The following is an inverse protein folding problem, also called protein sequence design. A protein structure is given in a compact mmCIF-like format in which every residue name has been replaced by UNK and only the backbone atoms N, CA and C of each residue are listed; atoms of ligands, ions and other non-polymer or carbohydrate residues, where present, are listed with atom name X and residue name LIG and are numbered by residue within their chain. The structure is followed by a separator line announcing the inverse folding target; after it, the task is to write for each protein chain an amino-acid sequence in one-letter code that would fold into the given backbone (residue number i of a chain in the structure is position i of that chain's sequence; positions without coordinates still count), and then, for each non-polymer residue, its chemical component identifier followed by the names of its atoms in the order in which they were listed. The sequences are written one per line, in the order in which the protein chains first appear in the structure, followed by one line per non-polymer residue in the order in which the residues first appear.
data_IF_236867071322
#
_entry.id   IF_236867071322
#
_cell.length_a   1.000
_cell.length_b   1.000
_cell.length_c   1.000
_cell.angle_alpha   90.00
_cell.angle_beta   90.00
_cell.angle_gamma   90.00
#
_symmetry.space_group_name_H-M   'P 1'
#
loop_
_entity.id
_entity.type
_entity.pdbx_description
1 polymer ?
#
# COMPACT_ATOMS: atom_id res chain seq x y z
N UNK A 1 15.93 20.45 -17.84
CA UNK A 1 14.65 20.05 -17.69
C UNK A 1 14.40 21.44 -17.90
N UNK A 2 12.95 21.87 -18.00
CA UNK A 2 12.59 23.27 -18.54
C UNK A 2 11.79 23.87 -17.60
N UNK A 3 12.25 23.77 -16.14
CA UNK A 3 12.40 24.48 -15.18
C UNK A 3 13.48 25.96 -15.13
N UNK A 4 12.75 27.31 -14.60
CA UNK A 4 13.71 28.07 -14.35
C UNK A 4 14.34 28.09 -12.90
N UNK A 5 15.73 28.75 -12.45
CA UNK A 5 16.05 28.71 -11.62
C UNK A 5 16.88 29.80 -11.35
N UNK A 6 17.14 30.15 -10.04
CA UNK A 6 17.79 30.84 -9.48
C UNK A 6 19.44 30.90 -9.39
N UNK A 7 20.06 31.82 -9.98
CA UNK A 7 21.38 32.24 -10.02
C UNK A 7 22.25 31.25 -9.10
N UNK A 8 23.41 30.02 -9.22
CA UNK A 8 23.86 29.89 -7.60
C UNK A 8 24.72 30.87 -7.19
N UNK A 9 25.10 32.09 -7.76
CA UNK A 9 26.02 33.09 -7.58
C UNK A 9 24.56 34.18 -6.85
N UNK A 10 23.35 34.19 -6.38
CA UNK A 10 22.84 34.79 -5.97
C UNK A 10 22.07 34.08 -4.39
N UNK A 11 23.51 34.30 -3.77
CA UNK A 11 23.22 33.89 -2.29
C UNK A 11 22.59 34.55 -1.16
N UNK A 12 22.16 35.21 -1.55
CA UNK A 12 21.25 36.04 -0.15
C UNK A 12 20.20 35.98 -0.75
N UNK A 13 19.06 35.57 -1.77
CA UNK A 13 18.01 35.01 -2.62
C UNK A 13 18.33 33.67 -1.87
N UNK A 14 19.14 33.02 -2.06
CA UNK A 14 18.83 31.57 -1.92
C UNK A 14 19.30 31.23 -0.09
N UNK A 15 19.88 32.17 0.43
CA UNK A 15 19.74 32.15 1.80
C UNK A 15 18.24 32.68 2.71
N UNK A 16 17.58 33.57 2.07
CA UNK A 16 16.42 33.92 2.56
C UNK A 16 15.38 32.60 2.40
N UNK A 17 15.11 32.19 1.24
CA UNK A 17 14.95 30.88 0.89
C UNK A 17 14.88 29.58 2.16
N UNK A 18 15.69 29.76 2.15
CA UNK A 18 16.44 28.32 3.30
C UNK A 18 15.71 29.01 4.72
N UNK A 19 15.75 30.28 4.79
CA UNK A 19 15.06 30.58 6.33
C UNK A 19 13.76 30.76 6.71
N UNK A 20 12.99 31.33 5.06
CA UNK A 20 11.53 31.33 4.80
C UNK A 20 11.30 30.69 5.17
N UNK A 21 11.03 29.45 4.49
CA UNK A 21 10.42 28.11 4.57
C UNK A 21 11.07 26.85 5.18
N UNK A 22 12.21 27.15 6.38
CA UNK A 22 12.75 25.72 6.93
C UNK A 22 13.18 24.73 6.48
N UNK A 23 13.71 25.05 5.31
CA UNK A 23 14.40 24.17 4.36
C UNK A 23 15.62 23.20 5.11
N UNK A 24 14.96 22.03 5.43
CA UNK A 24 15.99 21.43 6.40
C UNK A 24 16.14 19.91 6.00
N UNK A 25 16.53 20.06 4.35
CA UNK A 25 16.26 18.43 3.58
C UNK A 25 16.72 19.05 2.29
N UNK A 26 16.68 17.23 1.51
CA UNK A 26 17.40 16.94 0.21
C UNK A 26 16.62 17.34 -0.90
N UNK A 27 15.35 17.34 -0.57
CA UNK A 27 14.39 17.55 -1.74
C UNK A 27 12.74 18.24 -1.01
N UNK A 28 12.68 19.02 -1.23
CA UNK A 28 11.35 19.54 -0.36
C UNK A 28 10.44 20.76 -1.91
N UNK A 29 9.28 20.49 -2.12
CA UNK A 29 8.50 21.09 -2.65
C UNK A 29 7.17 21.77 -2.04
N UNK A 30 7.38 23.31 -2.18
CA UNK A 30 6.09 24.70 -1.70
C UNK A 30 5.28 24.99 -3.11
N UNK A 31 4.22 24.94 -2.85
CA UNK A 31 3.39 25.46 -3.56
C UNK A 31 2.99 26.96 -3.22
N UNK A 32 3.22 27.63 -4.16
CA UNK A 32 2.96 29.29 -4.00
C UNK A 32 1.60 29.61 -5.04
N UNK A 33 0.78 30.05 -4.37
CA UNK A 33 -0.39 30.26 -5.10
C UNK A 33 -0.42 31.84 -5.66
N UNK A 34 -1.47 31.94 -6.29
CA UNK A 34 -1.45 33.83 -7.65
C UNK A 34 -1.14 35.11 -6.57
N UNK A 35 -1.42 35.36 -5.40
CA UNK A 35 -0.93 36.30 -4.12
C UNK A 35 0.23 35.75 -3.79
N UNK A 36 1.30 34.84 -4.04
CA UNK A 36 2.54 34.80 -3.84
C UNK A 36 2.01 34.12 -1.77
N UNK A 37 1.43 33.16 -1.15
CA UNK A 37 1.00 32.82 -0.26
C UNK A 37 1.02 31.38 -0.20
N UNK A 38 2.16 30.91 0.62
CA UNK A 38 2.10 29.06 0.94
C UNK A 38 1.04 28.80 0.86
N UNK A 39 0.46 27.53 -0.21
CA UNK A 39 -0.10 27.05 -0.54
C UNK A 39 -0.06 25.61 0.07
N UNK A 40 0.77 24.26 0.14
CA UNK A 40 1.35 23.90 1.43
C UNK A 40 2.75 23.76 0.99
N UNK A 41 3.54 23.17 2.04
CA UNK A 41 4.69 23.86 2.31
C UNK A 41 5.48 22.10 2.19
N UNK A 42 3.74 20.66 2.22
CA UNK A 42 4.27 19.15 1.70
C UNK A 42 4.22 18.86 0.72
N UNK A 43 4.24 19.84 -0.20
CA UNK A 43 4.56 19.33 -1.54
C UNK A 43 4.69 18.36 -2.44
N UNK A 44 5.97 17.70 -1.86
CA UNK A 44 6.29 16.61 -2.13
C UNK A 44 5.50 15.17 -1.88
N UNK A 45 5.15 14.79 -0.87
CA UNK A 45 3.93 13.88 -0.27
C UNK A 45 2.83 13.92 -1.38
N UNK A 46 2.23 15.40 -1.41
CA UNK A 46 0.88 15.78 -2.25
C UNK A 46 1.61 15.24 -3.64
N UNK A 47 2.61 15.28 -4.42
CA UNK A 47 3.23 15.23 -6.09
C UNK A 47 3.39 13.64 -5.54
N UNK A 48 3.71 13.00 -4.81
CA UNK A 48 3.73 11.37 -4.76
C UNK A 48 2.73 10.76 -4.70
N UNK A 49 1.53 11.04 -3.87
CA UNK A 49 0.74 10.38 -3.77
C UNK A 49 -0.57 11.04 -4.96
N UNK A 50 -0.85 12.54 -5.11
CA UNK A 50 -1.68 12.11 -6.17
C UNK A 50 -1.40 12.95 -7.41
N UNK A 51 -0.24 13.41 -7.60
CA UNK A 51 0.27 13.54 -8.96
C UNK A 51 -0.15 14.71 -9.69
N UNK A 52 -0.45 14.55 -10.90
CA UNK A 52 -1.34 16.06 -11.56
C UNK A 52 -2.82 16.04 -11.16
N UNK A 53 -3.71 15.08 -10.31
CA UNK A 53 -4.73 15.27 -9.69
C UNK A 53 -4.79 16.81 -8.97
N UNK A 54 -3.48 16.85 -8.13
CA UNK A 54 -3.32 18.02 -7.30
C UNK A 54 -3.33 19.17 -7.75
N UNK A 55 -3.52 19.03 -9.19
CA UNK A 55 -3.86 20.37 -9.52
C UNK A 55 -5.41 21.12 -9.38
N UNK A 56 -5.41 22.49 -9.18
CA UNK A 56 -4.51 23.52 -9.56
C UNK A 56 -3.13 23.71 -8.39
N UNK A 57 -3.09 23.44 -7.63
CA UNK A 57 -2.29 22.90 -6.19
C UNK A 57 -2.55 23.64 -5.52
N UNK A 58 -3.57 23.86 -5.05
CA UNK A 58 -4.28 24.96 -4.06
C UNK A 58 -5.07 24.19 -3.05
N UNK A 59 -4.83 24.72 -1.68
CA UNK A 59 -5.20 24.59 -0.70
C UNK A 59 -6.56 23.38 -0.64
N UNK A 60 -7.42 23.90 -1.37
CA UNK A 60 -9.32 23.60 -1.18
C UNK A 60 -8.64 22.29 -2.21
N UNK A 61 -7.69 22.00 -3.33
CA UNK A 61 -7.74 20.85 -4.13
C UNK A 61 -7.44 19.98 -3.27
N UNK A 62 -6.28 20.08 -2.85
CA UNK A 62 -5.90 19.07 -1.43
C UNK A 62 -6.82 18.64 -0.14
N UNK A 63 -7.34 19.56 -0.08
CA UNK A 63 -8.55 19.43 0.86
C UNK A 63 -9.84 18.20 0.15
N UNK A 64 -10.03 18.52 -0.95
CA UNK A 64 -11.11 17.76 -1.53
C UNK A 64 -10.00 16.13 -1.78
N UNK A 65 -9.06 16.40 -2.21
CA UNK A 65 -8.22 15.01 -2.61
C UNK A 65 -8.05 14.28 -1.19
N UNK A 66 -8.00 14.73 -0.12
CA UNK A 66 -7.68 14.01 1.35
C UNK A 66 -8.91 13.39 1.69
N UNK A 67 -10.17 14.01 1.78
CA UNK A 67 -11.70 13.99 2.32
C UNK A 67 -11.99 12.99 0.65
N UNK A 68 -11.76 12.78 -0.15
CA UNK A 68 -12.04 11.70 -1.26
C UNK A 68 -11.24 10.29 -0.85
N UNK A 69 -9.91 10.29 -0.43
CA UNK A 69 -9.24 9.15 0.00
C UNK A 69 -9.65 9.10 1.26
N UNK A 70 -10.10 9.49 2.42
CA UNK A 70 -10.49 9.35 3.71
C UNK A 70 -11.90 8.49 3.06
N UNK A 71 -12.73 9.01 2.85
CA UNK A 71 -13.75 8.70 2.09
C UNK A 71 -13.86 6.95 1.68
N UNK A 72 -12.89 7.42 0.51
CA UNK A 72 -12.92 5.70 -0.01
C UNK A 72 -11.98 4.84 0.96
N UNK A 73 -11.47 5.05 1.77
CA UNK A 73 -10.96 4.33 2.85
C UNK A 73 -11.98 3.69 4.02
N UNK A 74 -13.30 4.64 4.19
CA UNK A 74 -13.80 4.56 4.84
C UNK A 74 -15.45 3.92 4.57
N UNK A 75 -15.05 3.82 2.88
CA UNK A 75 -16.43 2.72 1.68
C UNK A 75 -15.82 1.50 1.57
N UNK A 76 -14.32 1.63 2.24
CA UNK A 76 -13.69 0.54 1.74
C UNK A 76 -14.27 -1.12 1.66
N UNK A 77 -14.28 -1.84 0.92
CA UNK A 77 -14.98 -3.22 0.46
C UNK A 77 -13.78 -4.24 0.13
N UNK A 78 -14.00 -5.47 0.59
CA UNK A 78 -13.21 -6.14 0.04
C UNK A 78 -12.98 -6.12 -2.18
N UNK A 79 -14.20 -5.94 -2.55
CA UNK A 79 -14.51 -5.71 -3.77
C UNK A 79 -13.45 -4.38 -4.24
N UNK A 80 -13.69 -3.64 -4.06
CA UNK A 80 -12.82 -2.35 -4.09
C UNK A 80 -11.52 -2.50 -4.20
N UNK A 81 -10.87 -3.03 -2.89
CA UNK A 81 -9.49 -3.26 -3.23
C UNK A 81 -9.11 -5.01 -4.40
N UNK A 82 -9.95 -5.69 -4.23
CA UNK A 82 -9.53 -7.03 -5.36
C UNK A 82 -9.73 -6.97 -6.25
N UNK A 83 -11.34 -6.37 -6.74
CA UNK A 83 -11.74 -6.39 -8.09
C UNK A 83 -11.00 -5.20 -8.83
N UNK A 84 -11.01 -5.29 -9.99
CA UNK A 84 -10.33 -4.60 -10.67
C UNK A 84 -11.51 -4.82 -12.56
N UNK A 85 -11.21 -3.54 -13.43
CA UNK A 85 -12.60 -3.74 -14.36
C UNK A 85 -12.27 -4.69 -15.11
N UNK A 86 -10.98 -5.95 -14.93
CA UNK A 86 -10.85 -6.73 -16.06
C UNK A 86 -10.71 -8.03 -15.41
N UNK A 87 -10.87 -7.80 -13.83
CA UNK A 87 -10.56 -9.05 -13.33
C UNK A 87 -11.31 -9.14 -11.68
N UNK A 88 -11.99 -10.17 -11.55
CA UNK A 88 -12.70 -10.40 -10.17
C UNK A 88 -12.33 -11.45 -9.67
N UNK A 89 -11.17 -12.18 -10.33
CA UNK A 89 -10.51 -14.02 -9.52
C UNK A 89 -9.58 -13.62 -8.90
N UNK A 90 -9.19 -14.50 -8.33
CA UNK A 90 -7.44 -14.76 -7.58
C UNK A 90 -7.34 -16.20 -8.50
N UNK A 91 -6.03 -16.39 -7.94
CA UNK A 91 -5.02 -17.70 -8.50
C UNK A 91 -4.85 -18.79 -7.26
N UNK A 92 -5.41 -19.55 -6.95
CA UNK A 92 -4.51 -20.56 -5.88
C UNK A 92 -3.23 -21.17 -6.03
N UNK A 93 -2.70 -22.09 -5.56
CA UNK A 93 -1.52 -22.69 -5.74
C UNK A 93 -1.18 -23.74 -6.78
N UNK A 94 -3.01 -24.31 -7.50
CA UNK A 94 -2.67 -25.06 -8.60
C UNK A 94 -3.12 -24.34 -9.97
N UNK A 95 -3.05 -22.91 -9.58
CA UNK A 95 -3.50 -21.85 -10.77
C UNK A 95 -5.19 -22.08 -11.15
N UNK A 96 -6.07 -22.35 -10.11
CA UNK A 96 -7.20 -22.41 -10.31
C UNK A 96 -8.05 -21.01 -10.18
N UNK A 97 -9.01 -20.53 -10.72
CA UNK A 97 -9.31 -19.26 -10.60
C UNK A 97 -10.68 -19.40 -9.49
N UNK A 98 -10.07 -18.42 -8.87
CA UNK A 98 -11.55 -18.57 -7.14
C UNK A 98 -11.78 -17.00 -7.05
N UNK A 99 -13.07 -16.67 -6.94
CA UNK A 99 -13.78 -15.35 -7.43
C UNK A 99 -13.29 -14.83 -6.19
N UNK A 100 -13.58 -13.34 -5.73
CA UNK A 100 -13.02 -12.65 -4.56
C UNK A 100 -14.50 -12.64 -4.19
N UNK A 101 -15.42 -12.87 -4.51
CA UNK A 101 -16.97 -12.87 -3.69
C UNK A 101 -16.78 -14.14 -2.53
N UNK A 102 -16.03 -15.14 -2.89
CA UNK A 102 -15.91 -16.61 -1.96
C UNK A 102 -15.16 -15.79 -0.70
N UNK A 103 -14.32 -15.03 -0.80
CA UNK A 103 -13.56 -14.12 0.53
C UNK A 103 -14.69 -13.06 1.31
N UNK A 104 -15.88 -12.71 0.64
CA UNK A 104 -16.58 -12.18 1.60
C UNK A 104 -17.16 -12.78 3.08
N UNK A 105 -17.15 -11.91 3.66
CA UNK A 105 -17.68 -12.21 5.02
C UNK A 105 -16.04 -13.03 6.05
N UNK A 106 -15.38 -13.25 5.45
CA UNK A 106 -13.91 -13.63 5.60
C UNK A 106 -12.97 -12.66 6.39
N UNK A 107 -12.04 -12.88 7.33
CA UNK A 107 -10.80 -12.29 7.50
C UNK A 107 -9.73 -12.25 5.87
N UNK A 108 -9.26 -11.64 5.66
CA UNK A 108 -8.45 -11.73 4.70
C UNK A 108 -6.97 -10.50 5.04
N UNK A 109 -6.11 -11.56 4.99
CA UNK A 109 -4.59 -10.86 4.76
C UNK A 109 -4.03 -10.78 3.68
N UNK A 110 -3.55 -9.31 3.30
CA UNK A 110 -3.10 -8.81 2.13
C UNK A 110 -1.34 -8.58 2.52
N UNK A 111 -1.15 -9.90 1.37
CA UNK A 111 0.73 -10.04 1.67
C UNK A 111 1.35 -9.22 0.45
N UNK A 112 1.77 -8.07 0.64
CA UNK A 112 2.69 -7.52 -0.04
C UNK A 112 3.92 -7.83 -0.09
N UNK A 113 4.85 -8.57 -0.85
CA UNK A 113 6.41 -8.47 -0.96
C UNK A 113 6.97 -8.74 -1.98
N UNK A 114 8.77 -9.06 -1.96
CA UNK A 114 8.91 -9.41 -3.28
C UNK A 114 9.78 -10.89 -3.15
N UNK A 115 10.73 -10.71 -3.78
CA UNK A 115 11.39 -12.34 -3.90
C UNK A 115 12.69 -11.95 -2.73
N UNK A 116 12.76 -10.95 -2.09
CA UNK A 116 13.36 -11.23 -0.90
C UNK A 116 13.72 -11.91 -0.36
N UNK A 117 15.11 -11.78 0.39
CA UNK A 117 15.18 -12.89 1.28
C UNK A 117 13.98 -12.85 2.76
N UNK A 118 14.20 -11.36 3.15
CA UNK A 118 13.47 -11.01 4.22
C UNK A 118 11.91 -11.26 4.26
N UNK A 119 11.42 -10.94 2.66
CA UNK A 119 10.22 -12.04 2.34
C UNK A 119 9.76 -12.80 2.82
N UNK A 120 10.85 -13.91 2.37
CA UNK A 120 10.67 -15.22 2.14
C UNK A 120 10.64 -16.00 3.65
N UNK A 121 11.66 -15.63 4.42
CA UNK A 121 11.57 -16.02 5.81
C UNK A 121 10.29 -15.66 6.36
N UNK A 122 9.62 -14.14 6.63
CA UNK A 122 8.29 -13.91 6.73
C UNK A 122 7.33 -14.70 6.41
N UNK A 123 7.42 -15.33 4.99
CA UNK A 123 6.25 -15.93 4.33
C UNK A 123 6.27 -17.31 4.87
N UNK A 124 7.34 -17.85 5.42
CA UNK A 124 7.15 -19.23 6.06
C UNK A 124 6.59 -19.12 7.31
N UNK A 125 7.08 -17.97 8.22
CA UNK A 125 6.32 -17.62 9.53
C UNK A 125 4.63 -17.83 9.23
N UNK A 126 4.31 -17.14 8.12
CA UNK A 126 3.00 -16.76 8.18
C UNK A 126 2.15 -17.92 7.48
N UNK A 127 2.94 -19.06 6.62
CA UNK A 127 2.49 -20.53 6.10
C UNK A 127 1.93 -21.30 8.01
N UNK A 128 3.43 -21.46 8.65
CA UNK A 128 2.77 -21.55 10.35
C UNK A 128 1.44 -21.12 10.64
N UNK A 129 1.24 -20.08 10.78
CA UNK A 129 0.18 -19.58 11.54
C UNK A 129 -1.33 -19.91 10.72
N UNK A 130 -0.80 -19.51 9.18
CA UNK A 130 -1.64 -19.81 8.44
C UNK A 130 -2.71 -21.34 8.89
N UNK A 131 -2.02 -22.25 8.48
CA UNK A 131 -2.01 -23.57 8.73
C UNK A 131 -2.80 -24.10 9.98
N UNK A 132 -2.00 -23.57 11.09
CA UNK A 132 -2.90 -23.60 12.57
C UNK A 132 -4.37 -22.71 12.75
N UNK A 133 -4.34 -21.84 12.33
CA UNK A 133 -5.83 -20.97 11.86
C UNK A 133 -6.61 -22.12 10.92
N UNK A 134 -6.31 -22.58 10.18
CA UNK A 134 -7.44 -23.42 9.04
C UNK A 134 -7.61 -24.88 9.70
N UNK A 135 -6.50 -25.43 11.01
CA UNK A 135 -7.29 -26.50 11.83
C UNK A 135 -7.75 -25.78 13.01
N UNK A 136 -7.75 -24.92 13.07
CA UNK A 136 -8.95 -24.59 14.26
C UNK A 136 -10.50 -23.71 13.63
N UNK A 137 -9.91 -24.27 12.20
CA UNK A 137 -11.36 -23.76 11.46
C UNK A 137 -11.75 -22.23 11.49
N UNK A 138 -10.52 -21.48 11.66
CA UNK A 138 -10.62 -19.95 11.86
C UNK A 138 -11.09 -19.55 10.25
N UNK A 139 -11.85 -18.76 10.03
CA UNK A 139 -12.31 -17.90 8.33
C UNK A 139 -11.26 -17.38 8.28
N UNK A 140 -10.06 -17.48 8.50
CA UNK A 140 -8.98 -16.63 7.49
C UNK A 140 -8.71 -16.88 6.08
N UNK A 141 -8.29 -16.00 5.22
CA UNK A 141 -7.65 -16.81 3.99
C UNK A 141 -6.24 -15.36 3.64
N UNK A 142 -5.63 -15.70 2.77
CA UNK A 142 -4.51 -14.69 2.74
C UNK A 142 -4.28 -14.69 1.31
N UNK A 143 -4.03 -13.27 0.42
CA UNK A 143 -3.99 -12.49 -0.74
C UNK A 143 -2.77 -12.25 -1.01
N UNK A 144 -1.73 -13.16 -1.59
CA UNK A 144 -0.54 -12.86 -2.34
C UNK A 144 -0.40 -11.59 -3.08
N UNK A 145 0.08 -10.61 -2.88
CA UNK A 145 0.48 -9.31 -4.25
C UNK A 145 1.30 -9.52 -3.96
N UNK A 146 2.44 -9.74 -5.43
CA UNK A 146 3.44 -9.94 -5.46
C UNK A 146 4.06 -8.67 -6.69
N UNK A 147 5.07 -7.99 -5.71
CA UNK A 147 5.77 -7.35 -6.15
C UNK A 147 7.19 -7.15 -6.74
N UNK A 148 7.52 -6.39 -7.68
CA UNK A 148 8.84 -6.96 -8.50
C UNK A 148 9.44 -8.31 -8.95
N UNK A 149 8.39 -9.23 -8.58
CA UNK A 149 8.71 -10.34 -9.56
C UNK A 149 8.83 -10.63 -10.76
N UNK A 150 9.85 -11.56 -11.33
CA UNK A 150 9.90 -12.09 -12.40
C UNK A 150 8.95 -13.49 -12.22
N UNK A 151 8.61 -13.42 -14.07
CA UNK A 151 7.13 -14.52 -14.07
C UNK A 151 7.61 -16.02 -13.40
N UNK A 152 8.85 -16.65 -13.57
CA UNK A 152 9.57 -18.05 -12.78
C UNK A 152 9.45 -17.49 -11.29
N UNK A 153 9.66 -16.38 -11.02
CA UNK A 153 10.03 -16.48 -9.49
C UNK A 153 8.20 -16.69 -9.18
N UNK A 154 7.62 -15.58 -9.48
CA UNK A 154 6.15 -15.79 -9.44
C UNK A 154 5.10 -17.65 -9.19
N UNK A 155 5.30 -18.19 -10.48
CA UNK A 155 4.89 -19.39 -10.54
C UNK A 155 5.55 -20.01 -9.32
N UNK A 156 7.11 -20.09 -9.02
CA UNK A 156 7.61 -20.85 -8.09
C UNK A 156 7.24 -20.49 -6.59
N UNK A 157 6.46 -19.17 -6.57
CA UNK A 157 6.08 -18.79 -5.30
C UNK A 157 4.95 -19.42 -4.75
N UNK A 158 3.72 -18.72 -6.25
CA UNK A 158 2.78 -20.03 -5.94
C UNK A 158 2.77 -21.20 -5.80
N UNK A 159 3.07 -22.13 -6.25
CA UNK A 159 3.28 -23.42 -6.02
C UNK A 159 3.26 -23.90 -4.69
N UNK A 160 4.13 -22.84 -3.56
CA UNK A 160 4.60 -23.05 -2.35
C UNK A 160 3.69 -22.32 -1.27
N UNK A 161 3.03 -21.37 -1.76
CA UNK A 161 1.95 -20.94 -0.57
C UNK A 161 0.82 -21.70 -0.51
N UNK A 162 -0.01 -21.75 0.48
CA UNK A 162 -0.97 -22.41 0.62
C UNK A 162 -2.24 -21.68 0.70
N UNK A 163 -2.32 -20.38 0.06
CA UNK A 163 -3.13 -19.19 0.02
C UNK A 163 -3.49 -18.81 -1.19
N UNK A 164 -4.14 -17.96 -1.57
CA UNK A 164 -4.77 -17.01 -2.91
C UNK A 164 -3.69 -16.19 -3.03
N UNK A 165 -3.90 -15.62 -4.62
CA UNK A 165 -2.75 -14.59 -5.11
C UNK A 165 -3.40 -13.69 -6.15
N UNK A 166 -2.77 -12.34 -6.00
CA UNK A 166 -3.46 -11.85 -7.77
C UNK A 166 -2.30 -12.40 -8.26
N UNK A 167 -3.11 -12.49 -9.90
CA UNK A 167 -1.85 -12.73 -11.11
C UNK A 167 -1.22 -11.93 -11.33
N UNK A 168 -0.39 -12.41 -12.20
CA UNK A 168 1.35 -11.82 -11.87
C UNK A 168 0.74 -10.56 -13.02
N UNK A 169 1.90 -9.74 -12.38
CA UNK A 169 1.48 -8.40 -13.04
C UNK A 169 -0.02 -7.67 -13.10
N UNK A 170 -1.30 -7.98 -11.99
CA UNK A 170 -2.13 -7.72 -12.35
C UNK A 170 -1.81 -5.97 -11.71
N UNK A 171 -2.77 -5.18 -13.05
CA UNK A 171 -2.64 -3.62 -12.65
C UNK A 171 -3.01 -3.01 -11.08
N UNK A 172 -3.64 -3.82 -10.11
CA UNK A 172 -4.37 -3.78 -9.32
C UNK A 172 -2.89 -3.42 -8.22
N UNK A 173 -1.97 -4.34 -8.38
CA UNK A 173 -0.52 -4.46 -7.34
C UNK A 173 -0.17 -3.21 -7.52
N UNK A 174 0.09 -1.79 -8.41
CA UNK A 174 0.28 -0.90 -8.07
C UNK A 174 -0.52 0.42 -7.26
N UNK A 175 -1.58 0.10 -7.34
CA UNK A 175 -3.06 0.60 -6.98
C UNK A 175 -3.22 0.24 -5.52
N UNK A 176 -2.69 -0.57 -4.87
CA UNK A 176 -2.73 -0.91 -3.69
C UNK A 176 -1.73 -0.39 -2.82
N UNK A 177 -0.26 -0.81 -3.60
CA UNK A 177 0.95 0.45 -3.15
C UNK A 177 0.60 1.57 -2.38
N UNK A 178 0.22 2.07 -3.46
CA UNK A 178 -0.48 4.04 -3.02
C UNK A 178 -1.61 3.78 -1.96
N UNK A 179 -2.50 3.07 -2.08
CA UNK A 179 -3.77 3.20 -1.28
C UNK A 179 -3.17 2.88 0.06
N UNK A 180 -2.70 1.77 0.26
CA UNK A 180 -2.18 1.59 1.66
C UNK A 180 -1.27 2.17 2.61
N UNK A 181 -0.14 3.04 1.29
CA UNK A 181 0.80 3.83 1.85
C UNK A 181 2.18 3.28 2.27
N UNK A 182 2.52 2.34 1.35
CA UNK A 182 3.00 0.97 1.41
C UNK A 182 4.74 1.37 1.03
N UNK A 183 5.67 1.66 2.63
CA UNK A 183 6.92 1.83 2.64
C UNK A 183 8.18 0.83 2.69
N UNK A 184 7.49 -0.18 2.77
CA UNK A 184 8.52 -1.15 3.49
C UNK A 184 7.88 -3.00 2.95
N UNK A 185 8.87 -4.06 2.51
CA UNK A 185 7.95 -5.19 2.55
C UNK A 185 8.99 -6.38 3.54
N UNK A 186 8.47 -7.27 3.67
CA UNK A 186 7.12 -7.61 3.42
C UNK A 186 6.30 -6.25 3.63
N UNK A 187 4.69 -6.56 3.70
CA UNK A 187 3.44 -5.89 4.69
C UNK A 187 2.73 -6.73 4.42
N UNK A 188 2.12 -6.78 5.74
CA UNK A 188 0.36 -7.99 6.00
C UNK A 188 -0.57 -6.86 6.53
N UNK A 189 -1.22 -6.56 5.46
CA UNK A 189 -2.16 -5.83 6.23
C UNK A 189 -3.59 -6.72 6.22
N UNK A 190 -4.84 -6.30 7.09
CA UNK A 190 -5.55 -7.41 7.89
C UNK A 190 -6.76 -6.47 7.44
N UNK A 191 -7.84 -7.23 6.73
CA UNK A 191 -9.10 -6.60 6.08
C UNK A 191 -9.73 -7.83 6.73
N UNK A 192 -10.92 -6.70 7.51
CA UNK A 192 -12.13 -7.84 8.45
C UNK A 192 -13.07 -8.36 7.59
N UNK A 193 -14.27 -9.09 8.04
CA UNK A 193 -15.18 -9.90 7.25
C UNK A 193 -15.96 -8.75 6.65
N UNK A 194 -16.05 -7.14 7.07
CA UNK A 194 -16.87 -6.37 6.67
C UNK A 194 -16.05 -6.07 5.68
N UNK A 195 -14.97 -6.21 5.25
CA UNK A 195 -14.11 -5.50 4.24
C UNK A 195 -13.22 -4.68 4.38
N UNK A 196 -13.05 -4.01 5.79
CA UNK A 196 -12.89 -2.60 6.39
C UNK A 196 -10.72 -3.13 6.85
N UNK A 197 -10.15 -1.88 6.76
CA UNK A 197 -9.18 -2.59 7.63
C UNK A 197 -8.91 -2.41 8.54
N UNK A 198 -8.64 -3.49 9.53
CA UNK A 198 -8.28 -3.89 10.79
C UNK A 198 -6.79 -3.41 11.17
N UNK A 199 -5.56 -3.84 10.78
CA UNK A 199 -4.60 -3.51 10.62
C UNK A 199 -3.85 -3.36 9.27
N UNK A 200 -2.82 -2.24 9.13
CA UNK A 200 -1.92 -1.57 8.11
C UNK A 200 -1.10 -2.60 7.92
N UNK A 201 -0.34 -2.88 8.82
CA UNK A 201 1.24 -3.94 9.04
C UNK A 201 0.71 -4.80 10.32
N UNK A 202 0.89 -5.88 10.23
CA UNK A 202 0.89 -6.77 11.21
C UNK A 202 2.43 -7.63 11.29
N UNK A 203 3.36 -7.53 10.02
CA UNK A 203 4.68 -8.63 10.22
C UNK A 203 5.31 -8.23 11.12
N UNK A 204 5.27 -7.65 12.46
CA UNK A 204 6.67 -7.49 13.32
C UNK A 204 6.31 -8.48 14.70
N UNK A 205 4.62 -8.12 14.53
CA UNK A 205 3.30 -8.75 15.53
C UNK A 205 3.63 -10.44 15.23
N UNK A 206 3.22 -10.97 14.05
CA UNK A 206 3.07 -11.95 13.62
C UNK A 206 4.73 -12.95 14.03
N UNK A 207 5.77 -11.98 13.55
CA UNK A 207 6.92 -12.37 13.59
C UNK A 207 7.35 -12.65 15.16
N UNK A 208 7.00 -11.93 16.20
CA UNK A 208 7.05 -12.20 17.45
C UNK A 208 6.17 -12.95 17.75
N UNK A 209 4.89 -13.00 17.78
CA UNK A 209 3.56 -13.37 18.78
C UNK A 209 3.46 -14.78 18.32
N UNK A 210 3.21 -15.37 16.69
CA UNK A 210 3.02 -16.11 16.07
C UNK A 210 1.59 -16.31 16.09
N UNK A 211 0.89 -17.34 15.99
CA UNK A 211 -0.84 -17.30 16.29
C UNK A 211 -1.06 -16.42 17.08
N UNK A 212 -0.36 -15.91 18.41
CA UNK A 212 -1.49 -15.54 19.25
C UNK A 212 -1.36 -14.03 19.07
N UNK A 213 -1.11 -13.42 18.04
CA UNK A 213 -1.24 -12.37 17.01
C UNK A 213 -3.03 -12.45 16.62
N UNK A 214 -3.26 -13.57 16.66
CA UNK A 214 -4.49 -13.45 16.50
C UNK A 214 -6.06 -13.57 17.35
N UNK A 215 -6.79 -12.33 17.15
CA UNK A 215 -7.16 -12.31 15.93
C UNK A 215 -6.86 -11.31 14.90
N UNK A 216 -5.94 -10.63 15.11
CA UNK A 216 -4.83 -9.68 14.29
C UNK A 216 -5.80 -8.02 14.62
N UNK A 217 -6.78 -7.67 15.95
CA UNK A 217 -7.07 -6.81 15.97
C UNK A 217 -5.83 -5.85 16.79
N UNK A 218 -5.96 -4.68 16.47
CA UNK A 218 -5.09 -3.65 17.63
C UNK A 218 -5.95 -3.63 18.81
N UNK A 219 -5.28 -3.95 19.83
CA UNK A 219 -5.72 -3.76 21.82
C UNK A 219 -5.77 -2.40 21.67
#
# INVERSE_FOLDING_TARGET
MPWLAIPFSDTDTIKRLYETFDVMGILQLIFIDSNGKVSTDNGVSIMEEYGVDSYPFSRERFYILIDQKEETKRNQTLSSILVSSSRNYLLSKDGNQVLVSELEGKTVGLLLMSSDESCVEFANTLIEVYNKLKEKGENFEVVLISLNYEEEEFKKVLETIPWLALPYKDRTNEKLVYYFDISSLPTLIIIGPDGKTVNSNLVQMVKELGIDAYPFTQT
#
